data_IF_546449195131
#
_entry.id   IF_546449195131
#
_cell.length_a   1.000
_cell.length_b   1.000
_cell.length_c   1.000
_cell.angle_alpha   90.00
_cell.angle_beta   90.00
_cell.angle_gamma   90.00
#
_symmetry.space_group_name_H-M   'P 1'
#
loop_
_entity.id
_entity.type
_entity.pdbx_description
1 polymer ?
#
# COMPACT_ATOMS: atom_id res chain seq x y z
N UNK A 1 11.14 32.61 28.80
CA UNK A 1 9.86 32.28 28.68
C UNK A 1 9.00 32.89 26.93
N UNK A 2 8.67 31.81 25.94
CA UNK A 2 8.61 32.15 24.83
C UNK A 2 8.28 30.80 24.28
N UNK A 3 7.35 29.62 24.06
CA UNK A 3 7.41 28.72 23.91
C UNK A 3 6.48 28.56 22.37
N UNK A 4 7.80 28.41 21.38
CA UNK A 4 7.48 27.35 20.53
C UNK A 4 6.65 26.23 20.25
N UNK A 5 5.38 26.77 19.42
CA UNK A 5 4.86 26.04 18.79
C UNK A 5 5.01 24.96 17.64
N UNK A 6 6.09 24.01 18.27
CA UNK A 6 6.09 23.48 17.26
C UNK A 6 4.92 22.21 17.03
N UNK A 7 4.32 22.93 15.97
CA UNK A 7 3.04 22.20 14.89
C UNK A 7 3.24 20.51 15.11
N UNK A 8 2.44 20.20 15.77
CA UNK A 8 2.83 18.79 15.65
C UNK A 8 2.28 17.96 14.21
N UNK A 9 4.14 17.96 13.21
CA UNK A 9 3.60 17.71 12.24
C UNK A 9 3.21 16.18 12.02
N UNK A 10 2.00 15.90 11.57
CA UNK A 10 1.62 14.17 11.32
C UNK A 10 2.47 13.31 10.78
N UNK A 11 3.21 13.03 11.50
CA UNK A 11 4.40 11.44 10.95
C UNK A 11 3.38 10.46 10.70
N UNK A 12 2.49 10.27 11.62
CA UNK A 12 1.10 8.91 11.29
C UNK A 12 0.62 9.27 9.49
N UNK A 13 -0.30 10.48 9.67
CA UNK A 13 -0.89 10.44 8.34
C UNK A 13 0.19 10.59 6.91
N UNK A 14 1.66 10.83 7.33
CA UNK A 14 2.49 11.31 6.11
C UNK A 14 3.10 9.48 6.37
N UNK A 15 3.32 8.52 7.27
CA UNK A 15 3.90 7.48 6.41
C UNK A 15 2.73 6.62 5.73
N UNK A 16 1.15 6.36 6.80
CA UNK A 16 0.27 6.34 6.29
C UNK A 16 -0.21 6.18 4.85
N UNK A 17 -0.40 7.39 4.46
CA UNK A 17 -0.35 8.14 2.87
C UNK A 17 0.76 7.22 1.96
N UNK A 18 1.84 7.00 2.63
CA UNK A 18 3.35 6.32 1.97
C UNK A 18 2.80 5.45 1.58
N UNK A 19 2.72 4.31 2.47
CA UNK A 19 2.26 2.73 2.82
C UNK A 19 0.64 2.49 1.36
N UNK A 20 0.04 3.35 1.84
CA UNK A 20 -1.10 2.94 0.69
C UNK A 20 -0.90 3.31 -0.95
N UNK A 21 0.11 4.40 -0.73
CA UNK A 21 0.37 4.56 -2.25
C UNK A 21 1.78 3.07 -2.86
N UNK A 22 2.09 2.70 -1.67
CA UNK A 22 3.13 0.88 -1.99
C UNK A 22 2.22 0.21 -2.25
N UNK A 23 1.24 -0.25 -1.63
CA UNK A 23 -0.07 -0.75 -1.85
C UNK A 23 -0.30 -0.49 -3.01
N UNK A 24 -0.80 0.28 -3.37
CA UNK A 24 -1.76 0.53 -4.77
C UNK A 24 -0.45 0.11 -5.76
N UNK A 25 0.64 0.61 -5.79
CA UNK A 25 1.53 0.10 -6.66
C UNK A 25 1.73 -1.60 -6.75
N UNK A 26 1.63 -1.91 -5.50
CA UNK A 26 1.81 -3.43 -5.43
C UNK A 26 0.41 -4.45 -5.97
N UNK A 27 -0.65 -3.41 -6.17
CA UNK A 27 -2.08 -4.41 -6.57
C UNK A 27 -2.22 -4.11 -7.97
N UNK A 28 -1.30 -3.25 -9.05
CA UNK A 28 -1.39 -3.27 -10.23
C UNK A 28 -1.67 -4.18 -11.06
N UNK A 29 -2.46 -4.74 -11.80
CA UNK A 29 -2.72 -5.96 -12.77
C UNK A 29 -1.96 -5.86 -13.43
N UNK A 30 -0.97 -4.95 -14.33
CA UNK A 30 0.24 -4.99 -14.96
C UNK A 30 0.86 -5.45 -14.69
N UNK A 31 1.53 -5.50 -13.13
CA UNK A 31 2.35 -6.02 -12.17
C UNK A 31 2.10 -7.61 -11.95
N UNK A 32 0.90 -8.12 -11.88
CA UNK A 32 0.66 -9.15 -11.50
C UNK A 32 1.05 -10.14 -12.57
N UNK A 33 0.45 -9.75 -14.25
CA UNK A 33 0.73 -9.95 -15.18
C UNK A 33 1.69 -10.54 -15.57
N UNK A 34 2.81 -9.06 -15.14
CA UNK A 34 4.19 -9.42 -15.24
C UNK A 34 5.23 -10.41 -15.02
N UNK A 35 4.63 -10.86 -13.03
CA UNK A 35 5.36 -11.57 -12.63
C UNK A 35 4.63 -13.05 -12.93
N UNK A 36 3.27 -13.60 -13.88
CA UNK A 36 3.41 -14.84 -14.13
C UNK A 36 4.13 -14.74 -15.42
N UNK A 37 4.16 -14.07 -16.20
CA UNK A 37 4.79 -14.01 -17.47
C UNK A 37 6.69 -14.21 -16.85
N UNK A 38 7.17 -13.73 -16.49
CA UNK A 38 8.43 -13.40 -15.58
C UNK A 38 8.61 -14.89 -14.66
N UNK A 39 7.57 -15.86 -14.36
CA UNK A 39 7.37 -17.23 -13.67
C UNK A 39 7.69 -17.87 -14.83
N UNK A 40 6.58 -17.72 -15.76
CA UNK A 40 7.11 -18.56 -16.95
C UNK A 40 8.46 -18.70 -17.85
N UNK A 41 9.05 -17.65 -17.82
CA UNK A 41 10.46 -17.35 -18.30
C UNK A 41 11.25 -18.41 -17.98
N UNK A 42 11.12 -18.11 -16.53
CA UNK A 42 12.69 -18.60 -15.92
C UNK A 42 11.91 -20.21 -15.05
N UNK A 43 11.12 -20.47 -15.85
CA UNK A 43 10.08 -22.13 -15.42
C UNK A 43 10.06 -22.08 -14.19
N UNK A 44 9.65 -21.12 -13.30
CA UNK A 44 9.13 -20.74 -11.67
C UNK A 44 8.11 -20.97 -11.67
N UNK A 45 7.29 -21.70 -10.19
CA UNK A 45 6.06 -21.78 -10.21
C UNK A 45 5.13 -20.39 -10.58
N UNK A 46 4.03 -20.50 -10.72
CA UNK A 46 3.10 -19.68 -11.04
C UNK A 46 3.22 -18.38 -9.54
N UNK A 47 3.36 -17.41 -9.39
CA UNK A 47 2.82 -17.02 -7.96
C UNK A 47 1.46 -16.75 -7.37
N UNK A 48 1.32 -16.53 -6.29
CA UNK A 48 0.06 -16.76 -5.71
C UNK A 48 -0.88 -14.94 -6.26
N UNK A 49 -2.05 -15.46 -6.19
CA UNK A 49 -2.72 -14.02 -6.88
C UNK A 49 -2.83 -12.84 -5.35
N UNK A 50 -1.99 -11.75 -5.62
CA UNK A 50 -2.17 -11.23 -4.32
C UNK A 50 -3.51 -10.20 -4.48
N UNK A 51 -4.14 -9.92 -5.73
CA UNK A 51 -4.91 -8.77 -5.75
C UNK A 51 -6.34 -8.78 -5.29
N UNK A 52 -6.85 -10.07 -4.38
CA UNK A 52 -7.79 -9.97 -3.44
C UNK A 52 -7.51 -9.67 -1.95
N UNK A 53 -5.97 -10.10 -1.38
CA UNK A 53 -5.79 -9.37 0.04
C UNK A 53 -5.49 -8.40 -0.29
N UNK A 54 -4.35 -7.50 -0.93
CA UNK A 54 -4.12 -6.03 -1.07
C UNK A 54 -5.41 -5.13 -1.18
N UNK A 55 -6.34 -5.55 -1.76
CA UNK A 55 -7.32 -5.35 -2.58
C UNK A 55 -8.22 -4.83 -0.99
N UNK A 56 -8.21 -6.15 -0.11
CA UNK A 56 -9.10 -5.52 0.70
C UNK A 56 -8.49 -5.00 2.01
N UNK A 57 -7.22 -5.30 2.01
CA UNK A 57 -6.21 -4.23 2.96
C UNK A 57 -5.98 -2.74 2.35
N UNK A 58 -6.00 -2.55 1.31
CA UNK A 58 -5.97 -0.87 1.51
C UNK A 58 -7.64 -0.36 1.43
N UNK A 59 -8.63 -1.27 1.20
CA UNK A 59 -10.35 -0.87 1.46
C UNK A 59 -10.22 -0.39 3.08
N UNK A 60 -9.97 -1.50 4.22
CA UNK A 60 -9.63 -1.35 5.36
C UNK A 60 -8.85 0.27 5.90
N UNK A 61 -7.64 0.07 4.84
CA UNK A 61 -6.66 1.64 5.21
C UNK A 61 -7.39 2.64 5.01
N UNK A 62 -8.41 2.95 4.22
CA UNK A 62 -8.89 3.70 3.43
C UNK A 62 -10.11 3.96 4.71
N UNK A 63 -11.25 2.29 5.09
CA UNK A 63 -12.22 3.01 6.17
C UNK A 63 -11.89 3.79 7.15
N UNK A 64 -10.22 3.02 8.07
CA UNK A 64 -9.87 3.30 9.62
C UNK A 64 -8.86 4.86 9.10
N UNK A 65 -8.66 6.00 7.88
CA UNK A 65 -8.22 7.09 7.80
C UNK A 65 -9.57 7.92 7.96
N UNK A 66 -10.94 7.50 7.29
CA UNK A 66 -11.92 8.21 7.76
C UNK A 66 -12.45 8.58 8.82
N UNK A 67 -12.38 7.18 9.98
CA UNK A 67 -12.58 7.06 11.03
C UNK A 67 -11.98 7.69 12.20
N UNK A 68 -10.41 8.42 11.98
CA UNK A 68 -9.70 8.87 12.45
C UNK A 68 -9.49 10.70 11.83
N UNK A 69 -10.92 10.95 11.28
CA UNK A 69 -10.80 12.27 11.24
C UNK A 69 -12.52 13.01 11.51
#
# INVERSE_FOLDING_TARGET
MLRVHAGFVDHRGGRRRRLLTLLETANDSRRQTYFRLLAVVNGWPPPDDLTPPLTWFIAALHAHASDQR
#
